data_IF_213922638819
#
_entry.id   IF_213922638819
#
_cell.length_a   1.000
_cell.length_b   1.000
_cell.length_c   1.000
_cell.angle_alpha   90.00
_cell.angle_beta   90.00
_cell.angle_gamma   90.00
#
_symmetry.space_group_name_H-M   'P 1'
#
loop_
_entity.id
_entity.type
_entity.pdbx_description
1 polymer ?
#
# COMPACT_ATOMS: atom_id res chain seq x y z
N UNK A 1 -15.87 -48.12 -14.33
CA UNK A 1 -16.48 -46.85 -13.34
C UNK A 1 -15.36 -46.45 -12.66
N UNK A 2 -14.00 -46.81 -12.06
CA UNK A 2 -12.90 -46.36 -11.58
C UNK A 2 -12.09 -45.31 -12.34
N UNK A 3 -12.35 -45.17 -13.54
CA UNK A 3 -11.53 -44.10 -14.41
C UNK A 3 -12.35 -43.03 -14.27
N UNK A 4 -13.73 -42.66 -14.56
CA UNK A 4 -14.70 -41.76 -14.54
C UNK A 4 -14.75 -41.09 -13.07
N UNK A 5 -14.71 -41.39 -11.77
CA UNK A 5 -14.34 -40.88 -10.82
C UNK A 5 -12.87 -40.37 -10.44
N UNK A 6 -11.91 -41.08 -10.93
CA UNK A 6 -10.58 -40.49 -11.24
C UNK A 6 -10.71 -38.68 -12.04
N UNK A 7 -11.26 -38.89 -13.14
CA UNK A 7 -11.45 -37.31 -13.64
C UNK A 7 -12.22 -36.03 -13.14
N UNK A 8 -13.59 -36.92 -12.72
CA UNK A 8 -14.37 -35.84 -11.61
C UNK A 8 -13.51 -35.16 -10.38
N UNK A 9 -12.88 -35.94 -9.64
CA UNK A 9 -11.67 -35.54 -8.84
C UNK A 9 -10.54 -34.67 -9.04
N UNK A 10 -9.86 -35.03 -10.44
CA UNK A 10 -8.99 -34.18 -11.00
C UNK A 10 -9.79 -32.88 -11.59
N UNK A 11 -11.03 -32.67 -11.72
CA UNK A 11 -12.00 -31.56 -12.49
C UNK A 11 -12.13 -30.43 -11.18
N UNK A 12 -12.73 -31.33 -10.25
CA UNK A 12 -12.61 -30.45 -9.06
C UNK A 12 -11.37 -29.76 -7.78
N UNK A 13 -10.60 -30.76 -8.10
CA UNK A 13 -8.82 -29.97 -8.18
C UNK A 13 -8.58 -28.98 -8.64
N UNK A 14 -8.41 -28.81 -10.07
CA UNK A 14 -8.47 -27.66 -10.82
C UNK A 14 -9.21 -26.69 -10.66
N UNK A 15 -10.81 -26.62 -10.57
CA UNK A 15 -11.44 -25.94 -10.43
C UNK A 15 -11.13 -25.07 -9.45
N UNK A 16 -10.79 -25.86 -7.99
CA UNK A 16 -10.92 -25.03 -6.50
C UNK A 16 -9.38 -24.53 -6.64
N UNK A 17 -8.13 -24.65 -7.39
CA UNK A 17 -6.89 -24.25 -7.50
C UNK A 17 -7.41 -22.63 -8.50
N UNK A 18 -8.05 -23.02 -9.44
CA UNK A 18 -8.68 -21.78 -10.05
C UNK A 18 -9.52 -20.29 -9.16
N UNK A 19 -10.39 -21.22 -8.21
CA UNK A 19 -10.92 -19.83 -7.92
C UNK A 19 -9.92 -19.66 -6.59
N UNK A 20 -9.24 -20.46 -5.78
CA UNK A 20 -8.27 -19.71 -4.94
C UNK A 20 -7.43 -18.98 -5.55
N UNK A 21 -6.67 -18.79 -6.78
CA UNK A 21 -6.07 -18.03 -7.30
C UNK A 21 -7.01 -16.56 -7.78
N UNK A 22 -7.58 -16.88 -8.52
CA UNK A 22 -8.68 -15.85 -8.53
C UNK A 22 -9.32 -15.05 -7.09
N UNK A 23 -9.71 -15.53 -6.00
CA UNK A 23 -9.35 -15.02 -4.87
C UNK A 23 -8.35 -14.49 -3.94
N UNK A 24 -7.25 -15.02 -4.32
CA UNK A 24 -5.89 -14.19 -4.06
C UNK A 24 -5.69 -12.64 -5.10
N UNK A 25 -6.03 -13.44 -6.11
CA UNK A 25 -5.54 -12.17 -7.32
C UNK A 25 -6.76 -10.99 -7.17
N UNK A 26 -7.72 -11.27 -6.68
CA UNK A 26 -8.94 -10.60 -5.86
C UNK A 26 -8.61 -9.36 -4.60
N UNK A 27 -7.77 -10.14 -3.90
CA UNK A 27 -7.50 -9.77 -2.65
C UNK A 27 -6.40 -8.56 -2.65
N UNK A 28 -5.27 -9.30 -3.51
CA UNK A 28 -3.99 -8.84 -3.83
C UNK A 28 -4.40 -7.17 -4.87
N UNK A 29 -5.41 -6.77 -5.86
CA UNK A 29 -6.02 -6.31 -6.08
C UNK A 29 -6.95 -5.01 -5.44
N UNK A 30 -7.55 -5.44 -4.32
CA UNK A 30 -8.38 -4.77 -3.39
C UNK A 30 -7.58 -4.24 -2.41
N UNK A 31 -6.91 -5.12 -1.89
CA UNK A 31 -5.61 -4.49 -1.04
C UNK A 31 -4.81 -3.39 -1.92
N UNK A 32 -3.82 -3.41 -3.01
CA UNK A 32 -3.53 -2.33 -3.97
C UNK A 32 -4.29 -1.41 -3.63
N UNK A 33 -5.57 -1.18 -4.35
CA UNK A 33 -6.69 0.00 -4.39
C UNK A 33 -6.42 0.99 -3.06
N UNK A 34 -7.05 0.21 -2.13
CA UNK A 34 -7.26 0.92 -1.38
C UNK A 34 -5.96 1.57 0.04
N UNK A 35 -5.15 0.12 -0.13
CA UNK A 35 -3.97 1.30 -0.17
C UNK A 35 -3.05 2.31 -0.67
N UNK A 36 -3.44 2.60 -1.89
CA UNK A 36 -3.26 3.82 -2.84
C UNK A 36 -4.14 4.88 -2.36
N UNK A 37 -5.33 4.60 -2.27
CA UNK A 37 -6.82 5.28 -1.78
C UNK A 37 -6.06 6.15 -0.55
N UNK A 38 -5.49 5.29 0.46
CA UNK A 38 -5.33 6.10 1.81
C UNK A 38 -4.20 6.58 1.70
N UNK A 39 -2.90 6.23 1.09
CA UNK A 39 -1.68 7.31 0.86
C UNK A 39 -2.24 8.51 0.38
N UNK A 40 -2.53 8.36 -1.08
CA UNK A 40 -2.90 9.56 -2.40
C UNK A 40 -3.96 10.36 -0.69
N UNK A 41 -4.80 10.31 -0.75
CA UNK A 41 -5.67 10.94 0.36
C UNK A 41 -4.83 11.45 1.47
N UNK A 42 -3.92 10.83 2.10
CA UNK A 42 -3.46 11.73 3.16
C UNK A 42 -1.90 12.38 2.20
N UNK A 43 -1.55 12.26 1.41
CA UNK A 43 -0.19 12.65 0.73
C UNK A 43 -1.16 14.30 0.13
N UNK A 44 -2.15 14.00 -0.42
CA UNK A 44 -2.99 15.02 -1.17
C UNK A 44 -3.14 16.29 -0.05
N UNK A 45 -4.15 16.02 1.26
CA UNK A 45 -4.24 16.66 2.27
C UNK A 45 -3.35 17.50 2.92
N UNK A 46 -2.39 17.16 3.01
CA UNK A 46 -1.34 17.53 3.77
C UNK A 46 -0.48 18.41 3.25
N UNK A 47 -0.92 18.42 1.46
CA UNK A 47 0.10 19.13 0.67
C UNK A 47 -0.95 20.07 0.34
N UNK A 48 -1.98 19.99 0.30
CA UNK A 48 -2.95 21.26 -0.43
C UNK A 48 -2.74 22.44 0.48
N UNK A 49 -1.39 23.36 -0.04
CA UNK A 49 -1.46 24.68 0.48
C UNK A 49 -2.58 25.90 0.15
N UNK A 50 -3.61 25.48 -0.51
CA UNK A 50 -4.64 26.54 -0.57
C UNK A 50 -5.55 26.52 0.74
N UNK A 51 -5.61 25.58 1.27
CA UNK A 51 -6.88 25.25 2.11
C UNK A 51 -6.35 25.32 3.82
N UNK A 52 -5.16 25.59 3.74
CA UNK A 52 -4.71 25.54 5.49
C UNK A 52 -3.85 26.31 6.03
N UNK A 53 -4.20 26.93 7.14
CA UNK A 53 -2.69 27.94 8.11
C UNK A 53 -1.71 26.41 8.01
N UNK A 54 -0.90 25.95 7.60
CA UNK A 54 -0.15 25.16 7.79
C UNK A 54 1.23 25.58 8.77
N UNK A 55 1.62 25.08 10.28
CA UNK A 55 2.54 25.72 10.87
C UNK A 55 3.80 25.64 10.05
N UNK A 56 4.59 26.92 10.50
CA UNK A 56 6.03 27.11 9.51
C UNK A 56 6.79 26.52 9.98
N UNK A 57 6.86 25.76 11.29
CA UNK A 57 7.72 24.64 11.95
C UNK A 57 7.34 22.80 11.47
N UNK A 58 6.47 22.74 10.20
CA UNK A 58 5.86 22.05 9.75
C UNK A 58 6.73 21.36 8.55
N UNK A 59 7.56 20.57 8.59
CA UNK A 59 7.98 20.35 6.98
C UNK A 59 7.28 19.01 6.75
N UNK A 60 6.41 19.13 5.83
CA UNK A 60 5.67 18.27 5.38
C UNK A 60 6.66 17.36 4.14
N UNK A 61 7.73 17.83 3.28
CA UNK A 61 8.17 17.25 2.63
C UNK A 61 8.89 16.31 3.07
N UNK A 62 9.82 16.68 4.39
CA UNK A 62 10.63 15.80 5.28
C UNK A 62 9.62 14.65 5.63
N UNK A 63 8.74 14.99 6.16
CA UNK A 63 7.70 13.85 6.91
C UNK A 63 6.98 12.86 5.65
N UNK A 64 6.80 13.36 4.68
CA UNK A 64 6.24 12.36 3.84
C UNK A 64 7.30 12.17 2.66
N UNK A 65 8.52 12.41 2.78
CA UNK A 65 9.65 11.94 1.73
C UNK A 65 9.27 11.17 0.35
N UNK A 66 9.85 10.31 0.08
CA UNK A 66 9.41 9.58 -1.35
C UNK A 66 8.33 9.11 -1.48
N UNK A 67 6.99 9.22 -0.34
CA UNK A 67 5.67 8.88 -0.47
C UNK A 67 5.02 9.13 -2.20
N UNK A 68 4.99 10.31 -2.54
CA UNK A 68 4.49 10.16 -4.31
C UNK A 68 4.85 9.19 -4.96
N UNK A 69 6.32 8.67 -4.74
CA UNK A 69 6.93 7.85 -5.45
C UNK A 69 6.04 6.68 -5.58
N UNK A 70 6.04 6.05 -3.97
CA UNK A 70 5.69 5.27 -3.71
C UNK A 70 4.39 4.88 -4.42
N UNK A 71 3.19 6.44 -4.14
CA UNK A 71 2.12 6.31 -4.70
C UNK A 71 2.09 5.94 -6.33
N UNK A 72 2.82 6.13 -7.15
CA UNK A 72 2.88 6.41 -8.43
C UNK A 72 3.53 5.15 -8.89
N UNK A 73 4.92 4.45 -8.09
CA UNK A 73 4.60 2.80 -8.34
C UNK A 73 3.65 1.98 -7.82
N UNK A 74 3.19 2.01 -7.41
CA UNK A 74 1.56 1.46 -6.58
C UNK A 74 0.61 1.35 -8.00
N UNK A 75 0.37 2.61 -7.68
CA UNK A 75 -0.68 3.08 -8.73
C UNK A 75 -0.29 2.04 -10.33
N UNK A 76 0.70 2.17 -10.52
CA UNK A 76 1.09 1.49 -12.22
C UNK A 76 1.37 0.17 -11.86
N UNK A 77 1.52 -0.73 -10.95
CA UNK A 77 1.19 -1.81 -10.30
C UNK A 77 0.49 -2.61 -10.44
N UNK A 78 -0.79 -1.80 -9.50
CA UNK A 78 -2.27 -2.27 -9.48
C UNK A 78 -2.79 -2.10 -11.17
N UNK A 79 -2.60 -1.09 -12.31
CA UNK A 79 -2.83 -1.64 -13.75
C UNK A 79 -2.09 -1.87 -13.89
N UNK A 80 -1.18 -2.91 -14.29
CA UNK A 80 -0.57 -4.13 -14.74
C UNK A 80 -1.64 -5.15 -13.99
N UNK A 81 -2.09 -5.07 -12.35
CA UNK A 81 -2.72 -6.19 -12.18
C UNK A 81 -3.95 -6.75 -12.95
N UNK A 82 -4.86 -5.16 -13.14
CA UNK A 82 -5.83 -5.27 -13.78
C UNK A 82 -5.47 -5.80 -15.36
N UNK A 83 -4.49 -5.69 -16.38
CA UNK A 83 -4.16 -6.19 -17.53
C UNK A 83 -3.49 -7.39 -17.44
N UNK A 84 -2.83 -8.04 -16.56
CA UNK A 84 -1.97 -9.39 -16.84
C UNK A 84 -2.55 -10.11 -16.35
N UNK A 85 -2.81 -11.04 -17.12
CA UNK A 85 -3.00 -12.69 -16.09
C UNK A 85 -1.76 -13.45 -15.96
N UNK A 86 -0.77 -12.50 -15.85
CA UNK A 86 0.67 -13.51 -15.22
C UNK A 86 0.90 -12.21 -14.52
N UNK A 87 0.24 -12.29 -13.15
CA UNK A 87 0.73 -11.37 -12.09
C UNK A 87 2.00 -11.22 -11.34
N UNK A 88 2.81 -12.33 -11.50
CA UNK A 88 4.10 -12.90 -10.82
C UNK A 88 4.86 -11.86 -11.90
N UNK A 89 5.03 -12.37 -13.33
CA UNK A 89 5.92 -11.45 -14.85
C UNK A 89 5.73 -10.53 -14.28
N UNK A 90 4.95 -9.26 -13.96
CA UNK A 90 4.50 -7.88 -13.87
C UNK A 90 4.91 -7.83 -12.63
N UNK A 91 5.37 -7.96 -12.07
CA UNK A 91 6.03 -7.97 -10.44
C UNK A 91 7.49 -7.86 -10.86
N UNK A 92 7.60 -9.08 -11.25
CA UNK A 92 9.39 -8.91 -11.64
C UNK A 92 9.93 -7.74 -12.58
N UNK A 93 9.09 -7.53 -13.64
CA UNK A 93 9.48 -6.16 -14.74
C UNK A 93 9.12 -4.52 -13.66
N UNK A 94 9.10 -4.37 -12.43
CA UNK A 94 8.83 -3.68 -11.96
C UNK A 94 9.63 -3.62 -10.50
N UNK A 95 10.43 -5.04 -10.54
CA UNK A 95 11.28 -5.42 -9.20
C UNK A 95 12.07 -4.60 -8.35
N UNK A 96 12.87 -3.74 -9.54
CA UNK A 96 14.37 -3.24 -9.44
C UNK A 96 13.54 -1.36 -8.69
N UNK A 97 12.73 -1.36 -9.34
CA UNK A 97 11.66 -0.14 -8.68
C UNK A 97 11.47 -0.25 -7.58
N UNK A 98 10.31 -1.57 -7.27
CA UNK A 98 9.80 -1.71 -6.01
C UNK A 98 11.23 -1.22 -4.76
N UNK A 99 12.34 -2.03 -4.87
CA UNK A 99 13.51 -2.54 -4.53
C UNK A 99 14.48 -1.01 -4.10
N UNK A 100 14.74 0.09 -5.30
CA UNK A 100 14.83 1.33 -5.11
C UNK A 100 13.55 2.31 -4.18
N UNK A 101 12.49 2.01 -4.15
CA UNK A 101 11.90 3.68 -4.29
C UNK A 101 11.27 2.91 -2.49
N UNK A 102 11.28 1.61 -2.25
CA UNK A 102 10.98 1.01 -1.42
C UNK A 102 11.98 1.58 0.09
N UNK A 103 13.45 1.36 -0.70
CA UNK A 103 14.74 1.17 0.12
C UNK A 103 14.70 2.79 0.57
N UNK A 104 14.57 3.91 -0.25
CA UNK A 104 15.02 5.26 0.38
C UNK A 104 13.77 5.52 1.55
N UNK A 105 12.66 4.94 0.79
CA UNK A 105 11.60 5.16 2.22
C UNK A 105 11.65 5.00 3.61
N UNK A 106 11.87 3.09 3.26
CA UNK A 106 12.50 2.65 4.76
C UNK A 106 13.55 3.60 5.16
N UNK A 107 14.82 4.29 4.58
CA UNK A 107 15.92 4.58 5.22
C UNK A 107 15.59 5.86 5.75
N UNK A 108 14.17 6.45 5.37
CA UNK A 108 13.91 7.94 6.06
C UNK A 108 13.17 7.47 6.83
N UNK A 109 12.54 6.54 7.17
CA UNK A 109 11.90 6.05 8.09
C UNK A 109 11.90 6.85 9.51
N UNK A 110 13.16 6.29 9.97
CA UNK A 110 13.33 6.72 11.43
C UNK A 110 12.88 8.47 11.82
N UNK A 111 13.56 8.83 10.27
CA UNK A 111 13.42 10.23 10.62
C UNK A 111 12.28 11.31 10.74
N UNK A 112 10.84 9.85 10.09
CA UNK A 112 10.25 10.47 10.18
C UNK A 112 9.37 9.92 11.56
N UNK A 113 10.02 8.94 11.96
CA UNK A 113 9.39 8.84 13.38
C UNK A 113 9.66 9.81 14.24
N UNK A 114 10.99 10.23 14.31
CA UNK A 114 11.76 11.25 14.74
C UNK A 114 11.01 12.90 14.74
N UNK A 115 10.30 13.00 13.85
CA UNK A 115 9.90 14.35 13.06
C UNK A 115 8.10 14.27 14.04
N UNK A 116 7.90 13.24 13.79
CA UNK A 116 6.32 13.15 14.38
C UNK A 116 6.25 13.07 16.16
N UNK A 117 7.48 12.44 16.40
CA UNK A 117 7.73 12.86 18.16
C UNK A 117 7.90 14.30 18.47
N UNK A 118 8.61 15.24 17.31
CA UNK A 118 8.83 16.45 17.60
C UNK A 118 7.71 17.30 17.21
N UNK A 119 6.88 16.59 16.35
CA UNK A 119 5.47 17.81 16.18
C UNK A 119 4.28 17.36 17.13
N UNK A 120 4.45 16.26 18.11
CA UNK A 120 3.35 16.13 18.93
C UNK A 120 3.98 16.78 20.38
N UNK A 121 4.71 17.34 20.54
CA UNK A 121 5.07 18.08 21.43
C UNK A 121 4.67 19.56 21.09
N UNK A 122 4.97 20.26 19.88
CA UNK A 122 4.23 21.36 19.29
C UNK A 122 2.74 21.45 19.43
N UNK A 123 2.15 22.31 20.12
CA UNK A 123 1.13 22.58 19.88
C UNK A 123 0.06 23.27 18.82
N UNK A 124 1.41 23.87 17.83
CA UNK A 124 0.54 24.72 16.39
C UNK A 124 0.62 23.20 15.40
N UNK A 125 1.48 22.20 15.88
CA UNK A 125 2.02 21.23 14.39
C UNK A 125 0.71 20.04 15.13
N UNK A 126 0.58 19.98 16.26
CA UNK A 126 -0.48 18.87 16.70
C UNK A 126 -1.92 19.25 16.42
N UNK A 127 -2.26 21.02 16.53
CA UNK A 127 -3.30 20.91 16.61
C UNK A 127 -3.98 20.69 14.84
N UNK A 128 -2.77 20.66 14.26
CA UNK A 128 -2.58 20.88 12.46
C UNK A 128 -2.81 19.69 12.02
N UNK A 129 -2.37 18.55 12.99
CA UNK A 129 -2.30 17.02 12.68
C UNK A 129 -3.52 16.67 12.74
N UNK A 130 -3.96 16.86 13.89
CA UNK A 130 -5.43 16.93 14.27
C UNK A 130 -6.68 16.90 13.52
N UNK A 131 -6.15 18.14 13.13
CA UNK A 131 -7.56 18.60 11.55
C UNK A 131 -7.16 18.11 10.68
N UNK A 132 -6.35 17.35 9.93
CA UNK A 132 -5.70 16.58 9.16
C UNK A 132 -6.55 15.33 9.46
N UNK A 133 -5.60 14.75 10.44
CA UNK A 133 -6.59 13.32 10.57
C UNK A 133 -8.40 13.13 10.78
N UNK A 134 -8.44 14.51 11.02
CA UNK A 134 -10.11 14.45 11.60
C UNK A 134 -10.81 14.49 10.11
N UNK A 135 -10.53 15.07 9.17
CA UNK A 135 -10.92 15.00 7.78
C UNK A 135 -10.30 13.85 6.56
N UNK A 136 -9.71 12.98 7.24
CA UNK A 136 -9.31 11.53 6.85
C UNK A 136 -10.39 10.89 7.66
N UNK A 137 -10.61 10.77 8.94
CA UNK A 137 -11.38 10.26 9.86
C UNK A 137 -12.89 10.31 8.95
N UNK A 138 -13.47 10.90 8.20
CA UNK A 138 -14.53 11.59 7.45
C UNK A 138 -14.53 10.68 6.22
N UNK A 139 -13.16 10.16 5.79
CA UNK A 139 -13.40 9.30 4.29
C UNK A 139 -12.88 8.27 4.26
N UNK A 140 -12.44 7.78 6.07
CA UNK A 140 -11.84 6.64 5.61
C UNK A 140 -11.42 6.39 7.25
N UNK A 141 -11.44 4.94 7.53
CA UNK A 141 -11.08 4.45 8.38
C UNK A 141 -9.45 4.47 9.38
N UNK A 142 -8.87 5.38 10.18
CA UNK A 142 -7.65 5.62 9.87
C UNK A 142 -7.52 6.20 12.21
N UNK A 143 -6.44 5.55 12.39
CA UNK A 143 -6.44 5.83 13.87
C UNK A 143 -5.52 7.14 13.92
N UNK A 144 -4.26 7.22 13.31
CA UNK A 144 -3.54 8.02 13.78
C UNK A 144 -2.59 8.35 12.46
N UNK A 145 -1.55 9.60 12.53
CA UNK A 145 -1.08 9.64 10.94
C UNK A 145 0.19 8.58 10.98
N UNK A 146 1.06 7.93 11.96
CA UNK A 146 2.10 7.08 12.13
C UNK A 146 1.66 5.63 11.69
N UNK A 147 0.36 5.24 11.67
CA UNK A 147 -0.41 4.27 11.27
C UNK A 147 -0.35 3.98 10.13
N UNK A 148 -0.60 5.29 9.48
CA UNK A 148 -0.53 5.52 7.69
C UNK A 148 0.67 5.58 7.16
N UNK A 149 2.18 6.38 7.63
CA UNK A 149 3.52 6.16 7.14
C UNK A 149 4.40 5.36 7.56
N UNK A 150 3.55 4.02 8.04
CA UNK A 150 4.65 2.92 8.45
C UNK A 150 3.51 1.94 7.31
N UNK A 151 2.43 2.18 6.70
CA UNK A 151 2.26 1.55 5.77
C UNK A 151 2.82 0.75 4.10
N UNK A 152 3.85 1.64 4.02
CA UNK A 152 4.39 1.25 2.71
C UNK A 152 5.37 -0.22 3.33
N UNK A 153 6.18 0.24 4.48
CA UNK A 153 6.86 -0.18 5.47
C UNK A 153 6.26 -1.73 5.33
N UNK A 154 5.10 -1.58 5.81
CA UNK A 154 4.20 -2.80 6.08
C UNK A 154 4.09 -3.65 4.46
N UNK A 155 4.21 -2.80 3.56
CA UNK A 155 3.03 -3.29 1.71
C UNK A 155 4.52 -4.57 1.58
N UNK A 156 5.37 -4.19 1.62
CA UNK A 156 6.55 -4.20 1.16
C UNK A 156 7.15 -5.70 1.63
N UNK A 157 6.72 -6.40 2.92
CA UNK A 157 6.76 -7.04 3.67
C UNK A 157 5.43 -7.72 3.32
N UNK A 158 4.76 -7.70 2.54
CA UNK A 158 3.54 -8.40 2.15
C UNK A 158 3.44 -8.70 0.86
N UNK A 159 4.20 -8.04 0.01
CA UNK A 159 4.43 -9.12 -1.12
C UNK A 159 4.93 -10.22 -1.43
N UNK A 160 6.03 -10.73 -1.08
CA UNK A 160 6.55 -12.17 -0.92
C UNK A 160 5.76 -12.68 -0.44
N UNK A 161 4.76 -12.64 -0.02
CA UNK A 161 3.77 -13.16 1.22
C UNK A 161 2.67 -14.00 0.09
N UNK A 162 2.05 -12.66 -0.11
CA UNK A 162 1.10 -12.56 -1.59
C UNK A 162 1.34 -13.74 -2.91
N UNK A 163 2.78 -13.18 -3.50
CA UNK A 163 3.55 -13.76 -4.47
C UNK A 163 3.95 -15.17 -3.93
N UNK A 164 3.96 -15.79 -3.38
CA UNK A 164 4.18 -16.81 -2.71
C UNK A 164 2.99 -17.82 -2.63
N UNK A 165 2.08 -17.40 -2.21
CA UNK A 165 0.81 -18.03 -2.22
C UNK A 165 0.28 -17.87 -3.66
N UNK A 166 0.34 -17.31 -4.89
CA UNK A 166 0.05 -17.61 -6.55
C UNK A 166 1.05 -18.21 -6.79
N UNK A 167 2.30 -18.59 -6.29
CA UNK A 167 2.97 -19.40 -6.63
C UNK A 167 2.86 -20.93 -6.52
N UNK A 168 2.59 -20.95 -4.83
CA UNK A 168 2.12 -22.84 -4.74
C UNK A 168 0.75 -22.69 -5.26
N UNK A 169 -0.43 -21.85 -6.09
CA UNK A 169 -1.47 -22.47 -6.71
C UNK A 169 -0.87 -23.19 -8.15
N UNK A 170 -0.11 -22.94 -8.77
CA UNK A 170 0.69 -23.34 -10.05
C UNK A 170 0.78 -25.29 -9.71
#
# INVERSE_FOLDING_TARGET
MSSVKNTQELEEIITAKAEKRLNVMNELETTELDYVMCLELCYNLFHDKDAYDCPTNLDVDALFGNMLQIINLSKNFHTMLKKCSQVISCFLELENDFKRVYTQYCRNHDNVIALLEKYDVDEECQNFMQRMMQKMKSKMVVFDLGSILIKPVQRILKYPLLLSELDKVF
#
